data_IF_768345860268
#
_entry.id   IF_768345860268
#
_cell.length_a   1.000
_cell.length_b   1.000
_cell.length_c   1.000
_cell.angle_alpha   90.00
_cell.angle_beta   90.00
_cell.angle_gamma   90.00
#
_symmetry.space_group_name_H-M   'P 1'
#
loop_
_entity.id
_entity.type
_entity.pdbx_description
1 polymer ?
#
# COMPACT_ATOMS: atom_id res chain seq x y z
N UNK A 1 -9.73 -13.26 41.78
CA UNK A 1 -10.47 -12.70 40.87
C UNK A 1 -11.37 -13.72 40.31
N UNK A 2 -12.61 -13.13 40.40
CA UNK A 2 -14.18 -13.72 40.17
C UNK A 2 -14.32 -13.18 38.56
N UNK A 3 -13.77 -13.72 38.08
CA UNK A 3 -13.57 -13.75 36.10
C UNK A 3 -14.41 -14.64 35.54
N UNK A 4 -15.95 -14.39 34.89
CA UNK A 4 -17.00 -15.30 34.77
C UNK A 4 -17.43 -15.51 33.30
N UNK A 5 -16.33 -14.65 32.81
CA UNK A 5 -16.74 -14.64 30.88
C UNK A 5 -16.18 -15.91 30.10
N UNK A 6 -17.29 -16.27 29.56
CA UNK A 6 -16.87 -17.80 28.67
C UNK A 6 -15.86 -18.17 28.22
N UNK A 7 -14.86 -16.81 27.65
CA UNK A 7 -14.15 -16.99 26.67
C UNK A 7 -12.69 -17.48 27.32
N UNK A 8 -12.76 -16.66 28.31
CA UNK A 8 -12.12 -16.53 29.96
C UNK A 8 -12.20 -18.18 29.97
N UNK A 9 -13.05 -18.65 30.39
CA UNK A 9 -13.44 -20.33 31.08
C UNK A 9 -13.10 -21.20 29.86
N UNK A 10 -13.09 -20.86 28.94
CA UNK A 10 -12.65 -21.78 27.66
C UNK A 10 -11.00 -21.74 27.42
N UNK A 11 -10.00 -20.97 27.90
CA UNK A 11 -8.97 -20.81 28.14
C UNK A 11 -8.55 -21.35 29.00
N UNK A 12 -8.77 -21.56 30.60
CA UNK A 12 -8.68 -22.26 31.17
C UNK A 12 -8.73 -23.47 31.12
N UNK A 13 -10.03 -24.17 30.70
CA UNK A 13 -10.16 -25.67 30.04
C UNK A 13 -9.42 -25.83 29.10
N UNK A 14 -8.95 -25.27 28.20
CA UNK A 14 -7.82 -25.30 27.01
C UNK A 14 -6.39 -25.67 27.85
N UNK A 15 -6.17 -25.24 28.99
CA UNK A 15 -4.50 -25.09 29.72
C UNK A 15 -4.92 -26.30 30.33
N UNK A 16 -5.94 -26.53 31.05
CA UNK A 16 -5.73 -27.32 31.70
C UNK A 16 -5.60 -28.58 31.11
N UNK A 17 -6.74 -29.30 30.19
CA UNK A 17 -6.37 -30.44 29.01
C UNK A 17 -4.96 -30.21 28.26
N UNK A 18 -4.16 -28.92 27.78
CA UNK A 18 -2.88 -29.03 27.78
C UNK A 18 -1.80 -29.44 29.09
N UNK A 19 -2.16 -29.26 30.41
CA UNK A 19 -1.29 -29.66 31.39
C UNK A 19 -1.69 -31.05 31.53
N UNK A 20 -2.73 -31.57 31.87
CA UNK A 20 -2.81 -33.51 31.37
C UNK A 20 -2.21 -33.77 30.72
N UNK A 21 -2.25 -33.37 29.51
CA UNK A 21 -1.63 -34.04 28.03
C UNK A 21 -0.04 -34.05 28.12
N UNK A 22 0.74 -32.98 28.83
CA UNK A 22 2.36 -32.49 29.45
C UNK A 22 2.72 -33.69 30.55
N UNK A 23 2.02 -33.89 31.34
CA UNK A 23 2.30 -34.54 32.42
C UNK A 23 2.05 -36.26 32.02
N UNK A 24 1.54 -36.40 31.32
CA UNK A 24 1.06 -37.95 30.41
C UNK A 24 2.08 -38.01 29.17
N UNK A 25 2.83 -36.91 28.67
CA UNK A 25 3.76 -37.28 27.95
C UNK A 25 4.76 -37.97 28.59
N UNK A 26 5.38 -39.13 27.60
CA UNK A 26 6.30 -39.60 27.97
C UNK A 26 8.03 -38.68 28.14
N UNK A 27 7.59 -38.03 27.39
CA UNK A 27 9.46 -36.81 27.68
C UNK A 27 9.22 -35.92 28.91
N UNK A 28 7.73 -35.92 29.59
CA UNK A 28 7.83 -35.47 30.83
C UNK A 28 8.59 -35.56 31.71
N UNK A 29 9.19 -37.24 32.18
CA UNK A 29 9.80 -37.43 33.04
C UNK A 29 11.05 -38.04 32.55
N UNK A 30 10.95 -37.82 31.16
CA UNK A 30 12.49 -38.33 30.91
C UNK A 30 13.80 -37.06 31.36
N UNK A 31 15.06 -37.92 31.87
CA UNK A 31 16.20 -36.77 32.20
C UNK A 31 16.96 -36.49 31.09
N UNK A 32 16.69 -36.53 29.97
CA UNK A 32 17.28 -36.33 28.74
C UNK A 32 16.42 -35.37 28.19
N UNK A 33 14.83 -35.11 28.50
CA UNK A 33 14.28 -33.87 27.92
C UNK A 33 14.52 -32.69 27.73
N UNK A 34 15.50 -31.93 28.37
CA UNK A 34 15.91 -30.32 28.05
C UNK A 34 16.71 -30.37 27.21
N UNK A 35 17.90 -31.03 27.17
CA UNK A 35 18.86 -31.79 26.15
C UNK A 35 17.62 -31.81 24.48
N UNK A 36 16.76 -32.88 24.60
CA UNK A 36 16.33 -33.30 23.70
C UNK A 36 15.12 -31.84 22.94
N UNK A 37 14.60 -31.32 24.36
CA UNK A 37 13.68 -30.12 23.68
C UNK A 37 15.42 -29.02 22.90
N UNK A 38 16.04 -28.76 23.53
CA UNK A 38 17.21 -27.59 23.19
C UNK A 38 17.49 -28.12 21.57
N UNK A 39 17.87 -29.42 20.95
CA UNK A 39 17.89 -29.61 20.03
C UNK A 39 16.78 -29.55 19.02
N UNK A 40 15.65 -29.96 19.12
CA UNK A 40 14.31 -29.70 19.01
C UNK A 40 13.75 -28.25 18.42
N UNK A 41 14.33 -27.24 19.62
CA UNK A 41 14.15 -25.57 19.29
C UNK A 41 15.52 -25.65 18.14
N UNK A 42 16.32 -25.71 18.30
CA UNK A 42 17.19 -25.24 16.90
C UNK A 42 17.00 -25.97 15.76
N UNK A 43 16.87 -27.28 15.82
CA UNK A 43 16.23 -27.36 14.45
C UNK A 43 14.83 -26.60 14.06
N UNK A 44 14.11 -26.19 14.70
CA UNK A 44 12.37 -25.69 14.35
C UNK A 44 13.16 -24.24 14.24
N UNK A 45 13.85 -23.18 14.98
CA UNK A 45 14.81 -22.35 14.47
C UNK A 45 15.03 -21.91 12.56
N UNK A 46 16.31 -23.37 12.70
CA UNK A 46 17.15 -23.78 11.53
C UNK A 46 15.86 -23.88 10.02
N UNK A 47 14.66 -24.59 10.58
CA UNK A 47 13.62 -24.66 9.80
C UNK A 47 12.87 -23.46 9.38
N UNK A 48 12.71 -22.27 10.08
CA UNK A 48 12.28 -21.34 9.96
C UNK A 48 12.63 -20.34 9.17
N UNK A 49 14.65 -20.36 9.55
CA UNK A 49 15.24 -19.73 8.63
C UNK A 49 15.26 -20.02 7.31
N UNK A 50 15.54 -21.40 7.16
CA UNK A 50 15.17 -22.23 6.18
C UNK A 50 14.19 -21.88 4.66
N UNK A 51 12.99 -21.91 5.83
CA UNK A 51 11.76 -21.23 4.52
C UNK A 51 11.87 -19.66 4.30
N UNK A 52 12.32 -19.30 5.46
CA UNK A 52 12.25 -17.39 5.05
C UNK A 52 13.42 -17.17 3.78
N UNK A 53 14.66 -18.16 4.05
CA UNK A 53 15.79 -17.70 3.05
C UNK A 53 15.08 -18.51 1.47
N UNK A 54 14.24 -19.47 1.65
CA UNK A 54 13.23 -20.14 0.49
C UNK A 54 12.43 -18.97 -0.22
N UNK A 55 11.75 -18.45 0.51
CA UNK A 55 10.80 -17.24 0.03
C UNK A 55 11.78 -16.46 -0.08
N UNK A 56 12.30 -15.61 0.51
CA UNK A 56 13.48 -14.91 -0.19
C UNK A 56 13.78 -15.03 -1.60
N UNK A 57 14.34 -15.83 -1.86
CA UNK A 57 14.99 -16.36 -2.45
C UNK A 57 13.94 -16.66 -3.72
N UNK A 58 13.12 -17.42 -3.53
CA UNK A 58 11.58 -17.19 -4.45
C UNK A 58 11.13 -15.37 -4.87
N UNK A 59 11.32 -14.71 -3.85
CA UNK A 59 10.82 -13.23 -3.71
C UNK A 59 11.90 -12.75 -5.06
N UNK A 60 12.88 -13.03 -4.67
CA UNK A 60 14.38 -12.58 -5.53
C UNK A 60 14.30 -12.78 -6.88
N UNK A 61 14.03 -14.29 -7.23
CA UNK A 61 13.87 -14.71 -8.44
C UNK A 61 12.44 -14.18 -9.10
N UNK A 62 11.62 -13.63 -8.46
CA UNK A 62 10.21 -13.35 -9.07
C UNK A 62 10.80 -11.75 -9.26
N UNK A 63 10.25 -11.56 -10.99
CA UNK A 63 10.51 -10.32 -11.28
C UNK A 63 9.48 -9.30 -10.27
N UNK A 64 9.94 -8.73 -9.01
CA UNK A 64 9.75 -8.23 -8.25
C UNK A 64 8.57 -7.14 -8.56
N UNK A 65 8.71 -6.23 -9.54
CA UNK A 65 7.98 -5.28 -10.64
C UNK A 65 6.95 -5.75 -11.16
N UNK A 66 7.04 -6.94 -11.67
CA UNK A 66 6.14 -7.29 -12.76
C UNK A 66 4.79 -7.20 -12.62
N UNK A 67 4.25 -7.31 -11.20
CA UNK A 67 2.67 -7.44 -10.99
C UNK A 67 2.35 -5.87 -10.88
N UNK A 68 3.10 -5.17 -9.96
CA UNK A 68 3.09 -3.54 -9.58
C UNK A 68 2.50 -3.23 -11.36
N UNK A 69 3.66 -3.27 -12.42
CA UNK A 69 3.69 -3.14 -13.57
C UNK A 69 2.64 -3.41 -14.46
N UNK A 70 1.75 -4.83 -14.15
CA UNK A 70 0.72 -5.09 -14.86
C UNK A 70 -0.22 -4.06 -14.19
N UNK A 71 -0.09 -3.69 -12.89
CA UNK A 71 -1.58 -2.73 -12.02
C UNK A 71 -1.07 -1.33 -12.62
N UNK A 72 0.05 -0.76 -12.81
CA UNK A 72 0.16 0.43 -13.21
C UNK A 72 -0.53 0.24 -14.92
N UNK A 73 -0.05 -0.40 -15.72
CA UNK A 73 -0.36 -0.58 -17.17
C UNK A 73 -2.08 -1.01 -17.67
N UNK A 74 -2.63 -0.88 -16.07
CA UNK A 74 -4.27 -1.54 -15.89
C UNK A 74 -5.04 -0.12 -15.84
N UNK A 75 -4.33 1.00 -15.01
CA UNK A 75 -4.70 2.26 -14.45
C UNK A 75 -4.86 2.96 -15.92
N UNK A 76 -3.28 3.00 -16.49
CA UNK A 76 -3.28 3.48 -17.70
C UNK A 76 -4.19 4.00 -18.91
N UNK A 77 -4.47 1.99 -18.95
CA UNK A 77 -5.40 1.79 -19.98
C UNK A 77 -6.98 2.09 -19.45
N UNK A 78 -7.15 2.18 -18.46
CA UNK A 78 -8.64 2.88 -17.99
C UNK A 78 -8.65 3.91 -17.88
N UNK A 79 -7.57 5.07 -17.66
CA UNK A 79 -7.27 6.54 -17.82
C UNK A 79 -7.51 6.87 -19.41
N UNK A 80 -7.41 5.99 -20.13
CA UNK A 80 -6.74 6.58 -21.78
C UNK A 80 -5.63 6.59 -21.78
N UNK A 81 -4.82 6.22 -21.13
CA UNK A 81 -3.26 6.49 -21.58
C UNK A 81 -2.37 6.20 -22.46
N UNK A 82 -3.04 4.38 -22.89
CA UNK A 82 -2.99 3.72 -23.47
C UNK A 82 -3.80 2.63 -24.04
N UNK A 83 -4.11 2.05 -25.18
CA UNK A 83 -4.84 1.04 -25.65
C UNK A 83 -4.42 -0.03 -24.80
N UNK A 84 -5.75 -1.10 -25.00
CA UNK A 84 -5.22 -2.41 -25.14
C UNK A 84 -3.92 -3.09 -25.02
N UNK A 85 -3.67 -2.86 -26.39
CA UNK A 85 -2.77 -3.18 -26.78
C UNK A 85 -1.43 -2.76 -26.65
N UNK A 86 -1.14 -1.41 -25.46
CA UNK A 86 -0.20 -0.82 -25.06
C UNK A 86 0.08 -0.20 -25.70
N UNK A 87 -1.07 0.08 -26.80
CA UNK A 87 -0.45 1.51 -27.48
C UNK A 87 -0.43 2.97 -26.97
N UNK A 88 0.19 3.45 -26.71
CA UNK A 88 0.54 5.28 -26.39
C UNK A 88 -0.66 6.07 -27.02
N UNK A 89 -1.52 6.51 -26.46
CA UNK A 89 -2.85 7.36 -26.44
C UNK A 89 -2.35 8.59 -26.58
N UNK A 90 -2.46 10.09 -27.26
CA UNK A 90 -2.70 11.32 -26.94
C UNK A 90 -2.18 11.59 -25.39
N UNK A 91 -3.25 11.30 -24.88
CA UNK A 91 -3.25 11.42 -23.24
C UNK A 91 -1.64 10.63 -22.85
N UNK A 92 -1.13 9.91 -22.76
CA UNK A 92 -0.01 9.30 -22.84
C UNK A 92 0.97 10.12 -23.28
N UNK A 93 1.14 10.30 -24.72
CA UNK A 93 2.19 11.68 -25.15
C UNK A 93 2.30 13.05 -24.19
N UNK A 94 1.00 13.42 -24.18
CA UNK A 94 1.35 14.63 -23.52
C UNK A 94 1.76 14.51 -22.08
N UNK A 95 1.40 13.33 -21.40
CA UNK A 95 1.96 13.17 -20.18
C UNK A 95 3.14 12.85 -20.16
N UNK A 96 3.68 11.94 -21.24
CA UNK A 96 5.82 12.21 -21.25
C UNK A 96 6.19 13.32 -21.64
N UNK A 97 5.59 14.25 -21.42
CA UNK A 97 6.45 15.83 -21.49
C UNK A 97 6.39 16.45 -19.74
N UNK A 98 5.78 15.99 -18.73
CA UNK A 98 5.60 16.25 -17.77
C UNK A 98 6.53 15.15 -16.81
N UNK A 99 7.60 16.03 -16.30
CA UNK A 99 8.77 15.02 -15.63
C UNK A 99 9.13 15.94 -13.92
N UNK A 100 8.15 16.87 -13.83
CA UNK A 100 8.92 17.75 -12.56
C UNK A 100 7.79 17.29 -11.30
N UNK A 101 6.73 16.42 -11.99
CA UNK A 101 5.54 16.28 -11.05
C UNK A 101 4.40 15.19 -11.50
N UNK A 102 3.54 14.76 -10.20
CA UNK A 102 2.73 13.64 -10.41
C UNK A 102 2.15 14.16 -12.10
N UNK A 103 2.59 13.63 -13.46
CA UNK A 103 1.96 13.48 -14.54
C UNK A 103 0.74 13.07 -14.76
N UNK A 104 0.11 12.63 -14.27
CA UNK A 104 -1.33 11.63 -14.40
C UNK A 104 -2.80 12.68 -13.72
N UNK A 105 -1.98 13.17 -12.95
CA UNK A 105 -3.12 14.47 -12.51
C UNK A 105 -2.91 15.75 -12.73
N UNK A 106 -1.92 16.14 -13.26
CA UNK A 106 -1.50 17.24 -14.60
C UNK A 106 -2.32 17.09 -15.87
N UNK A 107 -2.34 16.04 -16.27
CA UNK A 107 -2.83 15.45 -17.57
C UNK A 107 -4.28 15.22 -17.34
N UNK A 108 -4.83 14.81 -16.57
CA UNK A 108 -6.33 14.73 -16.20
C UNK A 108 -7.02 15.83 -16.20
N UNK A 109 -6.43 16.75 -15.57
CA UNK A 109 -6.50 18.64 -14.89
C UNK A 109 -6.43 18.88 -16.34
N UNK A 110 -5.73 19.42 -17.13
CA UNK A 110 -5.52 19.12 -18.33
C UNK A 110 -6.58 19.20 -19.46
N UNK A 111 -6.78 17.68 -19.83
CA UNK A 111 -8.03 17.27 -20.57
C UNK A 111 -9.59 17.43 -20.18
N UNK A 112 -9.56 17.58 -18.32
CA UNK A 112 -10.78 18.02 -17.92
C UNK A 112 -10.87 19.55 -18.17
N UNK A 113 -10.46 20.32 -18.66
CA UNK A 113 -10.15 21.70 -19.22
C UNK A 113 -10.08 22.24 -17.92
N UNK A 114 -9.59 22.04 -16.74
CA UNK A 114 -9.03 22.71 -15.39
C UNK A 114 -8.75 24.21 -15.50
N UNK A 115 -7.55 24.26 -16.07
CA UNK A 115 -7.04 25.11 -16.19
C UNK A 115 -7.77 26.32 -17.29
N UNK A 116 -8.79 25.99 -18.47
CA UNK A 116 -9.09 26.81 -19.17
C UNK A 116 -9.72 28.26 -18.60
N UNK A 117 -10.06 28.06 -17.67
CA UNK A 117 -10.98 29.01 -17.28
C UNK A 117 -10.54 30.03 -15.96
N UNK A 118 -8.96 29.71 -15.52
CA UNK A 118 -7.65 30.02 -14.61
C UNK A 118 -7.10 30.99 -15.45
N UNK A 119 -7.02 32.51 -14.19
CA UNK A 119 -5.91 33.02 -14.94
C UNK A 119 -4.08 32.91 -15.12
N UNK A 120 -3.54 33.51 -15.47
CA UNK A 120 -2.18 33.13 -15.20
C UNK A 120 -1.62 32.63 -13.14
N UNK A 121 -2.06 33.84 -12.66
CA UNK A 121 -1.40 33.96 -11.17
C UNK A 121 -2.39 32.58 -10.31
N UNK A 122 -3.46 32.22 -11.00
CA UNK A 122 -4.51 31.03 -10.38
C UNK A 122 -3.94 30.10 -10.98
N UNK A 123 -3.45 29.44 -12.06
CA UNK A 123 -2.78 28.47 -12.18
C UNK A 123 -1.12 28.77 -11.76
N UNK A 124 -0.44 29.33 -12.08
CA UNK A 124 0.70 29.40 -11.03
C UNK A 124 0.81 28.58 -9.48
N UNK A 125 -0.47 29.62 -8.87
CA UNK A 125 -0.55 29.17 -7.42
C UNK A 125 -0.90 27.46 -7.38
N UNK A 126 -2.14 27.25 -8.31
CA UNK A 126 -2.35 25.59 -8.43
C UNK A 126 -1.71 24.72 -8.79
N UNK A 127 -0.17 24.90 -9.55
CA UNK A 127 1.01 24.12 -10.12
C UNK A 127 2.01 24.32 -8.84
N UNK A 128 1.53 25.46 -8.14
CA UNK A 128 2.81 25.03 -6.55
C UNK A 128 2.13 24.20 -5.83
N UNK A 129 1.18 23.35 -5.69
CA UNK A 129 0.69 22.43 -4.94
C UNK A 129 1.57 20.98 -5.16
N UNK A 130 2.62 21.36 -6.55
CA UNK A 130 3.09 20.12 -7.19
C UNK A 130 4.56 19.79 -6.77
N UNK A 131 5.16 21.05 -6.58
CA UNK A 131 6.32 20.96 -6.49
C UNK A 131 7.29 21.27 -5.22
N UNK A 132 6.25 21.93 -4.17
CA UNK A 132 6.29 22.14 -2.68
C UNK A 132 5.88 20.76 -1.91
N UNK A 133 7.63 20.39 -1.38
CA UNK A 133 7.44 19.23 -0.58
C UNK A 133 7.49 19.14 0.74
N UNK A 134 7.60 20.68 1.06
CA UNK A 134 7.86 20.92 2.61
C UNK A 134 6.37 20.64 3.47
N UNK A 135 6.89 20.06 4.38
CA UNK A 135 5.37 20.75 5.51
C UNK A 135 5.37 21.61 6.24
N UNK A 136 4.06 22.52 5.61
CA UNK A 136 3.77 23.61 6.70
C UNK A 136 3.01 23.18 7.80
N UNK A 137 3.17 23.92 8.79
CA UNK A 137 1.95 23.94 9.69
C UNK A 137 1.07 24.60 9.70
N UNK A 138 1.23 25.86 8.51
CA UNK A 138 0.12 26.83 8.44
C UNK A 138 -0.51 26.59 7.28
N UNK A 139 -1.65 26.96 7.03
CA UNK A 139 -2.48 26.25 5.88
C UNK A 139 -2.88 27.54 5.70
N UNK A 140 -2.66 29.03 4.62
CA UNK A 140 -3.08 30.31 4.84
C UNK A 140 -4.69 30.20 4.62
N UNK A 141 -5.41 31.11 4.98
CA UNK A 141 -7.17 31.12 4.77
C UNK A 141 -7.07 31.21 2.72
N UNK A 142 -7.32 30.07 2.21
CA UNK A 142 -7.51 30.70 0.71
C UNK A 142 -8.63 31.54 0.74
N UNK A 143 -8.78 32.11 -0.41
CA UNK A 143 -9.59 32.80 -1.31
C UNK A 143 -10.46 32.00 -1.82
N UNK A 144 -11.68 32.42 -2.09
CA UNK A 144 -12.88 31.79 -3.06
C UNK A 144 -12.41 31.23 -4.27
N UNK A 145 -11.47 32.38 -4.52
CA UNK A 145 -10.54 32.09 -6.46
C UNK A 145 -9.94 31.28 -6.17
N UNK A 146 -9.26 30.70 -4.91
CA UNK A 146 -8.11 29.13 -5.19
C UNK A 146 -8.74 28.49 -4.38
N UNK A 147 -9.55 28.47 -3.86
CA UNK A 147 -10.04 27.49 -3.02
C UNK A 147 -11.13 26.28 -4.12
N UNK A 148 -11.57 26.91 -4.95
CA UNK A 148 -12.48 26.11 -6.06
C UNK A 148 -11.43 25.36 -7.26
N UNK A 149 -10.71 26.10 -7.25
CA UNK A 149 -9.70 24.92 -8.42
C UNK A 149 -8.84 23.87 -7.11
N UNK A 150 -8.38 24.47 -6.70
CA UNK A 150 -7.94 23.29 -5.47
C UNK A 150 -9.06 22.00 -5.22
N UNK A 151 -10.06 22.59 -4.79
CA UNK A 151 -11.05 21.38 -4.68
C UNK A 151 -11.24 20.41 -5.82
N UNK A 152 -11.11 20.79 -7.04
CA UNK A 152 -11.35 20.73 -8.09
C UNK A 152 -10.06 19.15 -8.94
N UNK A 153 -9.01 20.02 -8.71
CA UNK A 153 -8.02 19.52 -8.28
C UNK A 153 -7.50 17.81 -7.66
N UNK A 154 -8.41 18.58 -6.38
CA UNK A 154 -8.74 17.20 -5.05
C UNK A 154 -9.50 16.09 -5.74
N UNK A 155 -10.53 16.35 -6.26
CA UNK A 155 -11.47 16.04 -7.01
C UNK A 155 -11.18 14.89 -8.03
N UNK A 156 -10.34 15.14 -9.09
CA UNK A 156 -9.16 14.52 -10.11
C UNK A 156 -8.47 13.72 -9.37
N UNK A 157 -7.75 13.91 -8.53
CA UNK A 157 -7.09 13.37 -7.54
C UNK A 157 -7.84 11.91 -7.32
N UNK A 158 -8.58 12.60 -6.37
CA UNK A 158 -9.48 10.93 -5.67
C UNK A 158 -9.92 10.09 -6.90
N UNK A 159 -10.40 10.37 -7.76
CA UNK A 159 -10.61 9.88 -8.90
C UNK A 159 -9.52 8.73 -9.36
N UNK A 160 -8.19 9.56 -10.13
CA UNK A 160 -7.21 8.53 -9.81
C UNK A 160 -7.02 7.84 -8.74
N UNK A 161 -7.11 7.85 -7.79
CA UNK A 161 -6.95 7.47 -6.75
C UNK A 161 -7.73 5.76 -6.32
N UNK A 162 -8.84 6.33 -6.72
CA UNK A 162 -10.07 5.31 -6.31
C UNK A 162 -9.73 4.13 -7.97
N UNK A 163 -9.27 4.57 -9.26
CA UNK A 163 -8.94 4.10 -10.12
C UNK A 163 -7.86 2.87 -10.02
N UNK A 164 -6.39 3.53 -9.15
CA UNK A 164 -5.40 2.67 -9.09
C UNK A 164 -6.23 2.05 -7.75
N UNK A 165 -6.97 2.10 -7.19
CA UNK A 165 -6.92 0.77 -6.14
C UNK A 165 -8.28 -0.08 -6.66
N UNK A 166 -8.74 0.25 -7.52
CA UNK A 166 -9.87 -1.38 -8.28
C UNK A 166 -8.74 -1.32 -9.05
N UNK A 167 -7.48 -1.26 -9.64
CA UNK A 167 -6.72 -1.98 -10.23
C UNK A 167 -5.76 -2.45 -9.34
N UNK A 168 -5.63 -2.66 -8.43
CA UNK A 168 -5.32 -3.13 -7.36
C UNK A 168 -3.65 -2.67 -7.07
N UNK A 169 -3.57 -1.75 -7.67
CA UNK A 169 -2.13 -0.98 -6.95
C UNK A 169 -1.74 -0.42 -5.91
N UNK A 170 -1.47 -0.12 -4.75
CA UNK A 170 -0.96 -0.21 -3.55
C UNK A 170 -0.48 1.69 -3.83
N UNK A 171 -1.69 2.53 -4.16
CA UNK A 171 -1.64 4.03 -3.38
C UNK A 171 -1.78 4.33 -2.24
N UNK A 172 -0.43 4.68 -1.61
CA UNK A 172 -0.27 5.48 -0.36
C UNK A 172 -0.76 6.50 -0.14
N UNK A 173 -2.20 6.90 0.91
CA UNK A 173 -2.83 7.82 1.24
C UNK A 173 -1.72 9.13 1.06
N UNK A 174 -1.79 9.62 -0.46
CA UNK A 174 -1.29 11.11 -0.91
C UNK A 174 -1.91 11.74 -1.42
N UNK A 175 -3.69 12.41 -0.61
CA UNK A 175 -3.93 13.82 -0.70
C UNK A 175 -4.63 14.22 0.52
#
# INVERSE_FOLDING_TARGET
>A
MKIKEDAFLEVVNKLEKFKTRLESHKLHRDPERDMLYEKYSKKMELKKELNNAEYDLKKARSLLQMDELKCRKRVLRRLGYATSQDVIERKGRVACELSAADELLITEMLFNGLFNNLSAPQTCALLSTFVCDEKSSEMPKLGEELSGPLRQMQDIARRIARVSHECKLEVGALF
#
